data_IF_118604542515
#
_entry.id   IF_118604542515
#
_cell.length_a   1.000
_cell.length_b   1.000
_cell.length_c   1.000
_cell.angle_alpha   90.00
_cell.angle_beta   90.00
_cell.angle_gamma   90.00
#
_symmetry.space_group_name_H-M   'P 1'
#
loop_
_entity.id
_entity.type
_entity.pdbx_description
1 polymer ?
#
# COMPACT_ATOMS: atom_id res chain seq x y z
N UNK A 1 14.24 4.88 -28.07
CA UNK A 1 14.26 6.04 -27.29
C UNK A 1 13.62 5.11 -25.63
N UNK A 2 14.58 5.07 -24.79
CA UNK A 2 14.19 4.04 -23.89
C UNK A 2 12.99 4.00 -22.84
N UNK A 3 12.68 2.48 -22.89
CA UNK A 3 11.37 2.32 -21.70
C UNK A 3 12.20 2.55 -19.90
N UNK A 4 11.86 4.06 -19.82
CA UNK A 4 11.49 4.16 -18.40
C UNK A 4 11.18 2.60 -17.53
N UNK A 5 11.77 2.49 -16.38
CA UNK A 5 11.20 1.08 -15.79
C UNK A 5 10.10 1.11 -15.33
N UNK A 6 8.97 0.81 -14.91
CA UNK A 6 7.96 1.40 -14.44
C UNK A 6 8.33 1.58 -12.48
N UNK A 7 8.23 2.21 -12.31
CA UNK A 7 8.86 2.43 -10.82
C UNK A 7 7.47 2.03 -9.60
N UNK A 8 8.33 1.75 -8.47
CA UNK A 8 7.52 1.37 -7.39
C UNK A 8 5.64 1.80 -7.22
N UNK A 9 6.00 3.09 -7.56
CA UNK A 9 4.70 4.45 -7.09
C UNK A 9 4.15 3.86 -8.39
N UNK A 10 4.20 3.99 -9.57
CA UNK A 10 3.54 3.15 -10.90
C UNK A 10 2.40 2.40 -10.82
N UNK A 11 3.39 0.78 -10.44
CA UNK A 11 2.87 -0.29 -10.19
C UNK A 11 2.03 -0.26 -9.26
N UNK A 12 2.29 0.54 -8.27
CA UNK A 12 1.02 0.17 -7.01
C UNK A 12 -0.09 1.33 -7.14
N UNK A 13 0.02 2.42 -8.31
CA UNK A 13 -1.31 3.12 -8.38
C UNK A 13 -1.73 2.48 -9.86
N UNK A 14 -1.12 1.06 -10.33
CA UNK A 14 -1.90 0.20 -11.09
C UNK A 14 -2.83 -0.67 -10.64
N UNK A 15 -2.21 -0.95 -9.61
CA UNK A 15 -2.78 -2.12 -8.48
C UNK A 15 -3.93 -1.24 -7.37
N UNK A 16 -4.02 -0.18 -7.38
CA UNK A 16 -4.55 0.44 -6.63
C UNK A 16 -6.29 0.74 -8.20
N UNK A 17 -5.62 0.95 -8.63
CA UNK A 17 -6.58 0.94 -9.90
C UNK A 17 -7.46 -0.41 -9.94
N UNK A 18 -6.87 -1.34 -10.36
CA UNK A 18 -7.50 -2.90 -10.08
C UNK A 18 -8.51 -3.24 -8.89
N UNK A 19 -8.05 -2.69 -7.56
CA UNK A 19 -8.63 -2.79 -6.59
C UNK A 19 -9.97 -1.90 -6.16
N UNK A 20 -10.10 -1.25 -7.62
CA UNK A 20 -11.21 -0.23 -7.45
C UNK A 20 -12.53 -0.88 -7.26
N UNK A 21 -13.03 -2.24 -8.11
CA UNK A 21 -14.10 -2.77 -8.02
C UNK A 21 -14.41 -3.29 -6.44
N UNK A 22 -13.42 -3.62 -5.97
CA UNK A 22 -13.54 -4.54 -4.31
C UNK A 22 -13.65 -3.28 -3.81
N UNK A 23 -13.19 -1.88 -3.78
CA UNK A 23 -13.65 -0.49 -3.03
C UNK A 23 -14.94 -0.24 -3.15
N UNK A 24 -15.31 -0.05 -4.33
CA UNK A 24 -16.94 0.15 -4.57
C UNK A 24 -18.08 -0.71 -4.42
N UNK A 25 -17.44 -1.88 -3.73
CA UNK A 25 -18.40 -3.14 -3.23
C UNK A 25 -18.64 -2.90 -1.12
N UNK A 26 -17.47 -2.25 -1.10
CA UNK A 26 -17.47 -1.67 0.45
C UNK A 26 -18.82 -0.57 0.89
N UNK A 27 -18.90 -0.34 2.01
CA UNK A 27 -19.43 0.09 2.99
C UNK A 27 -18.61 1.57 3.20
N UNK A 28 -19.13 2.35 3.16
CA UNK A 28 -18.91 3.89 2.95
C UNK A 28 -17.84 4.01 4.31
N UNK A 29 -17.94 3.51 4.64
CA UNK A 29 -16.68 3.31 6.41
C UNK A 29 -15.71 2.35 6.25
N UNK A 30 -15.34 1.58 5.96
CA UNK A 30 -14.63 0.44 5.17
C UNK A 30 -14.01 0.75 3.68
N UNK A 31 -14.28 1.91 2.85
CA UNK A 31 -13.80 2.84 1.87
C UNK A 31 -12.92 3.27 2.55
N UNK A 32 -13.30 4.37 3.37
CA UNK A 32 -12.13 5.38 4.21
C UNK A 32 -10.94 4.52 4.36
N UNK A 33 -10.94 3.37 5.43
CA UNK A 33 -10.28 2.46 5.79
C UNK A 33 -9.27 1.77 4.85
N UNK A 34 -9.99 1.08 3.23
CA UNK A 34 -9.33 0.85 2.21
C UNK A 34 -8.41 2.25 1.71
N UNK A 35 -8.62 3.24 1.44
CA UNK A 35 -7.79 4.56 0.80
C UNK A 35 -7.01 4.53 1.69
N UNK A 36 -7.06 4.60 3.17
CA UNK A 36 -6.17 4.43 4.18
C UNK A 36 -4.20 3.81 3.66
N UNK A 37 -5.21 2.41 3.39
CA UNK A 37 -3.93 1.58 3.30
C UNK A 37 -3.08 2.01 2.12
N UNK A 38 -3.39 2.13 0.68
CA UNK A 38 -3.03 2.56 -0.35
C UNK A 38 -2.53 4.77 0.14
N UNK A 39 -2.62 5.16 1.05
CA UNK A 39 -1.97 6.18 1.42
C UNK A 39 -0.61 5.38 2.08
N UNK A 40 -0.94 4.65 3.13
CA UNK A 40 0.22 4.27 3.92
C UNK A 40 1.12 3.58 2.78
N UNK A 41 0.82 2.64 1.99
CA UNK A 41 1.92 1.96 0.97
C UNK A 41 2.78 2.62 0.49
N UNK A 42 2.33 3.83 0.43
CA UNK A 42 3.06 4.88 -0.62
C UNK A 42 4.44 5.32 0.30
N UNK A 43 4.24 5.87 1.32
CA UNK A 43 5.21 6.10 2.47
C UNK A 43 6.65 5.08 2.62
N UNK A 44 5.86 3.51 2.63
CA UNK A 44 7.29 2.20 1.98
C UNK A 44 7.74 2.15 0.72
N UNK A 45 7.91 3.10 -0.32
CA UNK A 45 8.26 3.15 -1.45
C UNK A 45 9.74 3.22 -1.38
N UNK A 46 10.52 3.39 -0.47
CA UNK A 46 12.07 3.49 -0.57
C UNK A 46 12.55 1.63 -0.24
N UNK A 47 11.82 1.48 0.72
CA UNK A 47 12.26 0.12 1.42
C UNK A 47 11.67 -0.93 0.52
N UNK A 48 10.34 -0.55 -0.39
CA UNK A 48 9.80 -1.64 -1.64
C UNK A 48 10.61 -1.72 -2.56
N UNK A 49 11.35 -0.50 -3.26
CA UNK A 49 12.44 -0.44 -4.15
C UNK A 49 13.47 -1.62 -4.31
N UNK A 50 14.00 -2.24 -3.12
CA UNK A 50 14.59 -3.26 -2.33
C UNK A 50 14.02 -4.62 -3.18
N UNK A 51 12.85 -4.65 -2.96
CA UNK A 51 11.86 -5.77 -3.24
C UNK A 51 12.37 -6.53 -4.98
N UNK A 52 12.40 -5.47 -5.79
CA UNK A 52 13.18 -5.79 -7.46
C UNK A 52 11.98 -6.79 -7.89
N UNK A 53 10.87 -5.66 -8.38
CA UNK A 53 10.01 -6.25 -9.36
C UNK A 53 9.41 -6.67 -9.70
N UNK A 54 9.12 -8.27 -9.39
CA UNK A 54 8.91 -9.52 -9.58
C UNK A 54 7.34 -9.81 -9.29
N UNK A 55 6.61 -8.69 -8.08
CA UNK A 55 5.66 -9.20 -7.30
C UNK A 55 5.38 -7.79 -6.80
N UNK A 56 4.59 -6.73 -7.46
CA UNK A 56 4.35 -5.33 -6.55
C UNK A 56 3.61 -5.38 -5.78
N UNK A 57 2.65 -6.47 -5.99
CA UNK A 57 1.35 -6.51 -5.49
C UNK A 57 2.08 -6.95 -3.89
N UNK A 58 2.73 -8.08 -4.02
CA UNK A 58 3.03 -8.26 -3.09
C UNK A 58 3.90 -7.47 -1.92
N UNK A 59 4.87 -6.58 -2.95
CA UNK A 59 5.10 -5.58 -2.28
C UNK A 59 4.39 -4.56 -1.55
N UNK A 60 3.44 -3.98 -2.71
CA UNK A 60 2.21 -3.16 -1.97
C UNK A 60 1.92 -3.93 -0.46
N UNK A 61 1.42 -5.03 -0.50
CA UNK A 61 0.25 -5.63 0.85
C UNK A 61 0.97 -5.71 2.01
N UNK A 62 2.98 -6.06 2.12
CA UNK A 62 3.80 -6.04 2.69
C UNK A 62 3.91 -4.53 3.26
N UNK A 63 3.99 -3.80 2.39
CA UNK A 63 3.70 -2.03 2.76
C UNK A 63 2.82 -1.68 3.85
N UNK A 64 1.68 -2.08 3.73
CA UNK A 64 0.51 -2.39 3.72
C UNK A 64 0.58 -2.61 5.20
N UNK A 65 1.00 -4.05 5.65
CA UNK A 65 0.93 -4.86 6.99
C UNK A 65 1.59 -3.75 7.53
N UNK A 66 3.17 -3.56 7.04
CA UNK A 66 4.15 -2.83 7.92
C UNK A 66 3.72 -1.62 8.85
N UNK A 67 2.23 -0.83 7.81
CA UNK A 67 2.27 0.68 8.18
C UNK A 67 1.25 0.14 9.41
N UNK A 68 0.67 -0.71 9.21
CA UNK A 68 -0.54 -1.40 10.54
C UNK A 68 0.42 -1.58 11.65
N UNK A 69 1.28 -2.62 11.44
CA UNK A 69 1.91 -2.68 12.49
C UNK A 69 2.68 -2.27 13.34
N UNK A 70 3.52 -1.05 12.57
CA UNK A 70 3.67 0.64 13.47
C UNK A 70 2.57 1.18 13.75
N UNK A 71 1.95 1.33 13.40
CA UNK A 71 0.22 2.33 14.19
C UNK A 71 -0.46 1.24 15.34
N UNK A 72 -0.23 -0.41 15.20
CA UNK A 72 -0.70 -0.73 16.62
C UNK A 72 0.32 -0.99 17.54
N UNK A 73 1.76 -0.98 17.22
CA UNK A 73 2.59 -0.84 18.40
C UNK A 73 2.27 0.99 19.01
N UNK A 74 2.62 1.96 17.84
CA UNK A 74 2.21 3.28 18.36
C UNK A 74 0.65 3.27 19.21
N UNK A 75 -0.08 2.87 19.02
CA UNK A 75 -1.54 2.52 20.03
C UNK A 75 -1.37 2.08 21.05
N UNK A 76 -0.30 0.41 21.28
CA UNK A 76 -0.71 -0.25 22.43
C UNK A 76 0.67 0.77 23.35
N UNK A 77 1.77 1.66 22.97
CA UNK A 77 2.81 2.45 23.69
C UNK A 77 1.85 3.36 24.23
N UNK A 78 0.64 3.75 23.59
CA UNK A 78 -0.41 4.65 24.15
C UNK A 78 -1.06 4.14 25.29
N UNK A 79 -1.49 3.31 25.56
CA UNK A 79 -2.54 2.42 26.55
C UNK A 79 -1.75 2.04 27.87
N UNK A 80 -0.48 1.72 27.76
CA UNK A 80 0.75 1.60 28.84
C UNK A 80 1.41 2.65 29.53
#
# INVERSE_FOLDING_TARGET
MGRTNPTYRDRLDDYEQRCQPFRRALRRERQKDFDRLFERARNHAHAAGHLNATDPERAAVLSMLLAQEAELRELRERLD
#
